data_IF_714345410472
#
_entry.id   IF_714345410472
#
_cell.length_a   1.000
_cell.length_b   1.000
_cell.length_c   1.000
_cell.angle_alpha   90.00
_cell.angle_beta   90.00
_cell.angle_gamma   90.00
#
_symmetry.space_group_name_H-M   'P 1'
#
loop_
_entity.id
_entity.type
_entity.pdbx_description
1 polymer ?
#
# COMPACT_ATOMS: atom_id res chain seq x y z
N UNK A 1 3.71 2.75 27.17
CA UNK A 1 4.01 1.55 27.35
C UNK A 1 4.29 0.83 26.27
N UNK A 2 5.24 0.37 26.39
CA UNK A 2 6.04 -0.60 24.84
C UNK A 2 5.11 -2.03 25.01
N UNK A 3 4.43 -1.84 24.25
CA UNK A 3 3.37 -3.43 23.97
C UNK A 3 4.41 -4.16 23.38
N UNK A 4 4.00 -5.85 24.28
CA UNK A 4 4.44 -6.53 24.15
C UNK A 4 5.24 -7.26 22.24
N UNK A 5 4.41 -6.70 21.65
CA UNK A 5 4.55 -6.86 20.23
C UNK A 5 5.55 -5.55 19.81
N UNK A 6 5.84 -4.75 20.03
CA UNK A 6 7.25 -3.81 20.15
C UNK A 6 8.40 -4.82 20.37
N UNK A 7 8.69 -5.86 21.36
CA UNK A 7 9.52 -6.94 21.28
C UNK A 7 9.45 -8.03 20.49
N UNK A 8 8.84 -7.96 19.38
CA UNK A 8 8.35 -9.34 18.17
C UNK A 8 9.70 -9.06 17.64
N UNK A 9 10.11 -9.95 16.88
CA UNK A 9 10.82 -9.55 15.79
C UNK A 9 9.78 -9.06 14.42
N UNK A 10 10.32 -8.66 13.08
CA UNK A 10 9.62 -7.92 11.96
C UNK A 10 9.07 -9.15 11.21
N UNK A 11 10.07 -10.41 11.42
CA UNK A 11 9.25 -11.48 10.62
C UNK A 11 8.19 -12.33 11.32
N UNK A 12 8.75 -12.06 12.96
CA UNK A 12 7.41 -13.05 13.08
C UNK A 12 6.17 -12.43 13.19
N UNK A 13 6.10 -10.51 13.59
CA UNK A 13 5.05 -9.98 12.79
C UNK A 13 4.32 -10.05 11.82
N UNK A 14 5.33 -10.26 10.59
CA UNK A 14 4.75 -10.88 9.39
C UNK A 14 4.15 -11.85 8.70
N UNK A 15 4.51 -13.01 9.63
CA UNK A 15 4.09 -14.44 10.14
C UNK A 15 2.56 -14.17 10.76
N UNK A 16 2.58 -13.17 11.55
CA UNK A 16 1.46 -13.28 12.90
C UNK A 16 0.30 -12.76 11.64
N UNK A 17 0.52 -11.12 10.77
CA UNK A 17 -0.60 -10.67 9.76
C UNK A 17 -0.73 -11.33 8.72
N UNK A 18 0.17 -12.04 7.78
CA UNK A 18 0.22 -12.94 7.13
C UNK A 18 -0.98 -14.47 7.51
N UNK A 19 -0.74 -15.00 8.59
CA UNK A 19 -1.68 -15.86 9.26
C UNK A 19 -2.94 -15.02 9.49
N UNK A 20 -3.33 -13.93 10.13
CA UNK A 20 -4.75 -12.90 10.06
C UNK A 20 -5.08 -12.82 9.24
N UNK A 21 -4.57 -12.74 8.39
CA UNK A 21 -5.41 -12.54 6.57
C UNK A 21 -5.89 -13.61 6.60
N UNK A 22 -5.13 -14.52 5.73
CA UNK A 22 -5.69 -16.28 5.52
C UNK A 22 -6.62 -16.51 6.31
N UNK A 23 -6.46 -16.50 7.53
CA UNK A 23 -7.66 -17.32 8.66
C UNK A 23 -8.82 -15.97 8.11
N UNK A 24 -8.53 -15.00 8.64
CA UNK A 24 -9.93 -14.23 7.99
C UNK A 24 -10.17 -13.97 6.41
N UNK A 25 -9.80 -14.85 5.38
CA UNK A 25 -10.08 -14.93 4.23
C UNK A 25 -11.27 -15.69 4.74
N UNK A 26 -12.23 -15.83 4.74
CA UNK A 26 -13.58 -16.48 4.39
C UNK A 26 -14.01 -16.07 3.29
N UNK A 27 -14.62 -16.94 2.12
CA UNK A 27 -15.39 -16.46 1.09
C UNK A 27 -16.56 -15.79 1.20
N UNK A 28 -17.52 -15.55 2.54
CA UNK A 28 -18.11 -15.29 3.15
C UNK A 28 -17.63 -13.44 4.02
N UNK A 29 -16.17 -13.54 4.33
CA UNK A 29 -15.54 -12.38 4.69
C UNK A 29 -15.44 -11.30 3.68
N UNK A 30 -16.01 -10.18 4.09
CA UNK A 30 -15.47 -9.18 2.76
C UNK A 30 -14.22 -8.83 3.08
N UNK A 31 -12.99 -8.87 2.15
CA UNK A 31 -11.90 -8.22 2.27
C UNK A 31 -11.76 -6.83 2.56
N UNK A 32 -13.07 -6.23 3.15
CA UNK A 32 -12.97 -5.10 3.57
C UNK A 32 -12.52 -4.88 5.41
N UNK A 33 -13.13 -5.92 6.18
CA UNK A 33 -12.70 -6.81 7.70
C UNK A 33 -11.32 -6.51 7.52
N UNK A 34 -10.52 -7.34 6.97
CA UNK A 34 -9.25 -7.59 6.37
C UNK A 34 -8.25 -6.17 6.71
N UNK A 35 -8.66 -5.64 5.62
CA UNK A 35 -8.06 -4.17 5.49
C UNK A 35 -8.23 -3.29 6.80
N UNK A 36 -9.17 -3.19 7.55
CA UNK A 36 -9.58 -2.12 8.49
C UNK A 36 -8.58 -2.92 10.07
N UNK A 37 -8.18 -4.10 9.65
CA UNK A 37 -7.35 -4.72 10.93
C UNK A 37 -6.12 -4.26 10.29
N UNK A 38 -5.55 -4.52 9.14
CA UNK A 38 -4.14 -4.28 8.85
C UNK A 38 -4.10 -2.73 8.84
N UNK A 39 -4.95 -1.92 8.42
CA UNK A 39 -4.98 -0.22 8.48
C UNK A 39 -4.76 0.06 10.88
N UNK A 40 -5.59 -0.78 11.67
CA UNK A 40 -5.09 -0.82 12.81
C UNK A 40 -3.99 -1.07 13.05
N UNK A 41 -3.58 -1.87 12.47
CA UNK A 41 -2.35 -2.05 12.82
C UNK A 41 -1.24 -1.32 12.73
N UNK A 42 -1.19 -0.54 11.39
CA UNK A 42 -0.04 0.14 10.97
C UNK A 42 0.19 1.33 12.43
N UNK A 43 -1.39 1.82 12.66
CA UNK A 43 -1.39 3.07 13.60
C UNK A 43 -0.72 2.63 14.92
N UNK A 44 0.03 1.56 15.38
CA UNK A 44 0.62 0.62 16.48
C UNK A 44 1.50 1.29 17.18
N UNK A 45 2.36 1.20 16.16
CA UNK A 45 4.23 1.22 16.39
C UNK A 45 4.41 1.35 14.83
N UNK A 46 6.44 1.77 15.08
CA UNK A 46 6.62 1.79 13.61
C UNK A 46 7.08 0.01 13.10
N UNK A 47 7.40 -0.99 13.92
CA UNK A 47 7.78 -2.30 13.80
C UNK A 47 6.62 -3.08 12.87
N UNK A 48 4.97 -2.43 13.52
CA UNK A 48 3.78 -3.12 13.05
C UNK A 48 3.40 -2.76 12.01
N UNK A 49 3.96 -1.05 11.88
CA UNK A 49 3.08 -0.51 10.36
C UNK A 49 4.60 -0.55 9.03
N UNK A 50 5.60 -1.40 9.33
CA UNK A 50 6.59 -1.77 8.53
C UNK A 50 5.96 -3.37 8.47
N UNK A 51 5.65 -4.21 8.97
CA UNK A 51 5.12 -5.48 8.67
C UNK A 51 2.93 -5.71 7.97
N UNK A 52 2.63 -4.39 8.18
CA UNK A 52 1.17 -4.54 7.84
C UNK A 52 1.02 -3.54 6.34
N UNK A 53 2.26 -2.38 6.19
CA UNK A 53 2.22 -1.87 5.04
C UNK A 53 2.38 -2.85 3.49
N UNK A 54 2.97 -4.14 3.65
CA UNK A 54 3.53 -4.22 2.67
C UNK A 54 2.04 -5.50 2.35
N UNK A 55 1.28 -5.87 3.43
CA UNK A 55 0.38 -6.67 3.57
C UNK A 55 -1.08 -6.24 2.80
N UNK A 56 -1.14 -4.80 3.12
CA UNK A 56 -1.88 -3.65 2.61
C UNK A 56 -2.44 -3.29 1.50
N UNK A 57 -0.94 -2.82 0.85
CA UNK A 57 -0.23 -2.48 -0.53
C UNK A 57 -0.15 -3.75 -1.62
N UNK A 58 -0.80 -4.91 -1.39
CA UNK A 58 -0.45 -5.94 -1.81
C UNK A 58 -1.58 -5.89 -3.43
N UNK A 59 -2.37 -5.15 -2.76
CA UNK A 59 -3.81 -5.42 -3.90
C UNK A 59 -4.76 -3.59 -3.41
N UNK A 60 -4.15 -2.41 -3.82
CA UNK A 60 -4.70 -1.52 -3.44
C UNK A 60 -5.89 -0.95 -3.75
N UNK A 61 -6.23 -0.73 -5.01
CA UNK A 61 -7.07 -0.43 -5.99
C UNK A 61 -8.47 -1.38 -6.01
N UNK A 62 -8.33 -3.19 -5.33
CA UNK A 62 -9.42 -3.72 -5.32
C UNK A 62 -10.41 -2.98 -3.91
N UNK A 63 -9.64 -2.03 -2.87
CA UNK A 63 -10.00 -1.97 -1.51
C UNK A 63 -11.39 -0.48 -1.77
N UNK A 64 -11.15 0.38 -3.28
CA UNK A 64 -11.98 1.31 -3.74
C UNK A 64 -13.41 1.16 -4.49
N UNK A 65 -14.05 1.65 -4.10
CA UNK A 65 -15.34 1.62 -4.57
C UNK A 65 -15.65 2.34 -5.91
N UNK A 66 -15.38 3.32 -5.92
CA UNK A 66 -14.54 4.43 -6.90
C UNK A 66 -13.05 4.73 -7.41
N UNK A 67 -12.74 4.97 -8.14
CA UNK A 67 -11.83 5.55 -8.32
C UNK A 67 -10.81 5.91 -7.25
N UNK A 68 -9.48 5.97 -7.63
CA UNK A 68 -8.43 6.94 -6.43
C UNK A 68 -7.41 7.58 -7.23
N UNK A 69 -7.26 8.74 -7.79
CA UNK A 69 -5.88 9.23 -8.01
C UNK A 69 -5.28 9.37 -7.08
N UNK A 70 -4.87 9.47 -5.80
CA UNK A 70 -4.34 9.58 -4.89
C UNK A 70 -3.55 8.14 -4.87
N UNK A 71 -3.85 6.84 -5.08
CA UNK A 71 -2.86 6.04 -5.36
C UNK A 71 -1.96 5.79 -6.86
N UNK A 72 -2.33 6.35 -7.70
CA UNK A 72 -1.73 6.47 -9.06
C UNK A 72 -0.43 8.07 -8.53
N UNK A 73 -0.85 8.78 -7.76
CA UNK A 73 -0.06 10.14 -6.66
C UNK A 73 0.99 9.33 -6.13
N UNK A 74 0.72 7.98 -5.31
CA UNK A 74 1.56 7.45 -4.43
C UNK A 74 2.50 6.84 -5.33
N UNK A 75 1.88 5.82 -6.41
CA UNK A 75 3.02 5.12 -7.57
C UNK A 75 4.12 5.60 -8.51
N UNK A 76 3.23 7.10 -8.55
CA UNK A 76 4.11 7.93 -9.46
C UNK A 76 5.76 8.67 -8.47
N UNK A 77 4.97 8.84 -7.37
CA UNK A 77 6.08 9.32 -6.01
C UNK A 77 7.17 8.10 -5.87
N UNK A 78 7.12 6.96 -6.36
CA UNK A 78 7.85 6.18 -5.95
C UNK A 78 9.31 5.72 -6.98
N UNK A 79 8.78 6.86 -8.23
CA UNK A 79 9.70 6.95 -9.86
C UNK A 79 11.04 7.95 -9.19
N UNK A 80 12.47 7.34 -9.53
CA UNK A 80 13.28 8.06 -9.70
C UNK A 80 13.37 9.55 -10.56
N UNK A 81 14.87 10.13 -10.56
CA UNK A 81 14.91 11.18 -11.27
C UNK A 81 14.98 10.95 -12.68
N UNK A 82 15.87 9.71 -12.89
CA UNK A 82 16.04 9.59 -14.07
C UNK A 82 14.02 9.22 -15.12
N UNK A 83 13.21 8.16 -14.53
CA UNK A 83 12.06 8.30 -15.14
C UNK A 83 10.97 9.97 -14.89
N UNK A 84 11.12 10.37 -13.58
CA UNK A 84 10.80 11.94 -14.35
C UNK A 84 10.98 12.63 -15.29
N UNK A 85 12.75 12.51 -15.39
CA UNK A 85 13.28 13.60 -16.17
C UNK A 85 12.54 13.09 -17.78
N UNK A 86 12.92 11.65 -17.70
CA UNK A 86 12.11 11.12 -19.20
C UNK A 86 10.68 11.57 -19.44
N UNK A 87 9.86 11.66 -18.82
CA UNK A 87 8.39 11.67 -18.74
C UNK A 87 7.95 12.97 -18.68
N UNK A 88 8.85 13.63 -18.01
CA UNK A 88 8.69 15.46 -18.67
C UNK A 88 9.35 15.63 -19.92
N UNK A 89 10.15 15.06 -20.16
CA UNK A 89 10.72 15.27 -21.87
C UNK A 89 9.89 14.80 -22.93
N UNK A 90 8.93 13.57 -22.85
CA UNK A 90 7.87 12.79 -23.29
C UNK A 90 6.55 14.40 -23.21
N UNK A 91 6.19 15.16 -22.74
CA UNK A 91 5.66 16.00 -22.42
C UNK A 91 4.58 16.30 -21.26
N UNK A 92 4.71 15.11 -20.54
CA UNK A 92 3.79 14.84 -19.47
C UNK A 92 4.22 16.23 -18.35
N UNK A 93 3.02 16.82 -17.87
CA UNK A 93 3.56 17.90 -16.32
C UNK A 93 2.55 16.68 -15.40
N UNK A 94 3.88 16.40 -14.63
CA UNK A 94 4.05 15.45 -13.41
C UNK A 94 4.40 17.57 -12.47
N UNK A 95 3.03 16.81 -11.55
CA UNK A 95 3.54 18.29 -10.58
C UNK A 95 4.26 17.13 -9.39
N UNK A 96 5.74 17.22 -9.33
CA UNK A 96 6.50 17.00 -8.45
C UNK A 96 5.82 17.86 -6.75
N UNK A 97 4.89 16.87 -6.74
CA UNK A 97 4.72 17.34 -5.15
C UNK A 97 5.60 16.95 -3.79
N UNK A 98 6.58 15.91 -4.01
CA UNK A 98 7.67 16.30 -3.04
C UNK A 98 8.89 15.69 -3.60
N UNK A 99 9.84 16.26 -3.51
CA UNK A 99 10.85 15.36 -3.98
C UNK A 99 11.39 14.14 -2.54
N UNK A 100 10.54 14.38 -1.43
CA UNK A 100 10.78 13.19 -0.50
C UNK A 100 10.23 12.11 -1.21
N UNK A 101 10.81 10.93 -1.47
CA UNK A 101 11.11 9.71 -1.60
C UNK A 101 9.74 8.93 -0.62
N UNK A 102 9.04 8.39 -1.02
CA UNK A 102 7.80 7.36 -0.16
C UNK A 102 8.82 7.09 0.86
N UNK A 103 8.03 6.89 2.11
CA UNK A 103 8.05 6.38 3.24
C UNK A 103 8.88 4.87 2.76
N UNK A 104 8.19 4.20 2.21
CA UNK A 104 8.29 2.80 1.34
C UNK A 104 7.92 2.54 0.05
N UNK A 105 8.44 2.03 -0.42
CA UNK A 105 8.13 1.58 -2.25
C UNK A 105 7.37 0.89 -2.12
N UNK A 106 5.98 2.02 -2.23
CA UNK A 106 4.59 1.02 -3.03
C UNK A 106 4.71 0.18 -3.95
N UNK A 107 5.40 0.76 -4.80
CA UNK A 107 5.32 -0.19 -6.38
C UNK A 107 6.31 -1.48 -5.78
N UNK A 108 6.71 -2.11 -5.77
CA UNK A 108 7.32 -3.03 -5.35
C UNK A 108 6.34 -4.37 -4.54
N UNK A 109 5.57 -3.33 -4.02
CA UNK A 109 4.51 -3.78 -2.62
C UNK A 109 3.16 -4.62 -3.61
N UNK A 110 2.99 -3.67 -4.32
CA UNK A 110 1.90 -4.51 -5.86
C UNK A 110 1.83 -5.67 -5.82
N UNK A 111 1.24 -6.68 -5.83
CA UNK A 111 1.06 -8.25 -6.15
C UNK A 111 -0.04 -8.73 -7.24
N UNK A 112 -1.34 -7.81 -6.83
CA UNK A 112 -2.31 -7.95 -8.00
C UNK A 112 -2.64 -6.69 -7.87
N UNK A 113 -3.38 -6.74 -8.98
CA UNK A 113 -4.00 -5.34 -10.13
C UNK A 113 -4.97 -5.65 -10.46
N UNK A 114 -6.61 -4.94 -9.76
CA UNK A 114 -7.63 -4.74 -10.50
C UNK A 114 -7.78 -3.84 -11.81
N UNK A 115 -7.80 -4.50 -12.65
CA UNK A 115 -8.01 -3.93 -13.54
C UNK A 115 -8.72 -2.71 -13.99
N UNK A 116 -10.07 -3.21 -13.95
CA UNK A 116 -11.66 -2.64 -13.84
C UNK A 116 -10.92 -0.94 -12.84
N UNK A 117 -10.73 -1.27 -11.50
CA UNK A 117 -10.49 -0.18 -10.55
C UNK A 117 -9.06 0.56 -10.46
N UNK A 118 -8.39 0.03 -11.53
CA UNK A 118 -7.20 1.21 -11.77
C UNK A 118 -7.82 1.58 -12.99
N UNK A 119 -8.43 1.59 -13.81
CA UNK A 119 -8.41 2.57 -15.46
C UNK A 119 -9.88 3.32 -14.29
N UNK A 120 -10.91 3.20 -13.67
CA UNK A 120 -11.51 4.11 -12.48
C UNK A 120 -10.84 4.90 -12.29
N UNK A 121 -9.33 4.77 -11.57
CA UNK A 121 -8.52 5.80 -10.96
C UNK A 121 -7.78 6.39 -11.49
N UNK A 122 -7.92 6.43 -12.98
CA UNK A 122 -7.42 7.51 -13.68
C UNK A 122 -8.18 8.45 -14.31
N UNK A 123 -9.15 8.24 -14.09
CA UNK A 123 -10.42 8.92 -15.17
C UNK A 123 -11.40 9.96 -14.15
N UNK A 124 -11.05 9.74 -12.82
CA UNK A 124 -11.24 10.58 -11.50
C UNK A 124 -10.75 12.18 -11.78
#
# INVERSE_FOLDING_TARGET
MSSVASKLPLDVLRIIFTSIRKFNKNPNNDDYTIRRTLHSCILVNRSWCRAAIPLLWRNPFYYFKSGNAKLIDTYISCFGYEEYEYLEEEGLVLHRTSYARPTFDYASMLKRLDYDRFCQSVDV
#
